data_IF_460850004717
#
_entry.id   IF_460850004717
#
_cell.length_a   1.000
_cell.length_b   1.000
_cell.length_c   1.000
_cell.angle_alpha   90.00
_cell.angle_beta   90.00
_cell.angle_gamma   90.00
#
_symmetry.space_group_name_H-M   'P 1'
#
loop_
_entity.id
_entity.type
_entity.pdbx_description
1 polymer ?
#
# COMPACT_ATOMS: atom_id res chain seq x y z
N UNK A 1 -13.29 21.57 -10.32
CA UNK A 1 -13.41 20.40 -10.71
C UNK A 1 -13.56 19.83 -11.90
N UNK A 2 -12.13 19.07 -12.57
CA UNK A 2 -11.78 18.72 -13.60
C UNK A 2 -12.65 17.62 -14.15
N UNK A 3 -13.39 17.59 -15.26
CA UNK A 3 -13.64 16.52 -15.96
C UNK A 3 -13.86 15.06 -15.17
N UNK A 4 -14.23 14.40 -14.56
CA UNK A 4 -13.70 12.59 -14.57
C UNK A 4 -14.21 11.86 -15.77
N UNK A 5 -15.20 12.72 -16.77
CA UNK A 5 -15.72 12.10 -18.03
C UNK A 5 -14.93 11.22 -18.82
N UNK A 6 -13.46 11.28 -18.63
CA UNK A 6 -12.75 10.97 -19.89
C UNK A 6 -11.60 9.72 -18.72
N UNK A 7 -11.89 9.37 -17.66
CA UNK A 7 -11.35 8.15 -16.69
C UNK A 7 -12.12 6.78 -17.28
N UNK A 8 -13.33 6.71 -17.12
CA UNK A 8 -13.95 5.68 -17.86
C UNK A 8 -14.12 5.73 -18.66
N UNK A 9 -13.34 4.22 -19.10
CA UNK A 9 -13.21 4.18 -20.47
C UNK A 9 -14.09 2.58 -21.10
N UNK A 10 -14.84 2.42 -20.41
CA UNK A 10 -15.61 1.07 -20.45
C UNK A 10 -16.53 1.07 -19.20
N UNK A 11 -17.75 0.30 -19.95
CA UNK A 11 -19.21 0.49 -18.71
C UNK A 11 -18.54 -0.43 -17.49
N UNK A 12 -17.92 -1.26 -17.98
CA UNK A 12 -17.65 -2.14 -16.64
C UNK A 12 -16.10 -2.21 -16.45
N UNK A 13 -16.05 -1.58 -14.96
CA UNK A 13 -14.41 -0.98 -14.38
C UNK A 13 -13.58 -1.70 -14.74
N UNK A 14 -13.53 -3.37 -14.73
CA UNK A 14 -12.48 -4.05 -14.42
C UNK A 14 -11.72 -3.79 -16.33
N UNK A 15 -12.60 -3.85 -16.88
CA UNK A 15 -12.15 -3.55 -18.34
C UNK A 15 -12.05 -2.17 -18.65
N UNK A 16 -12.31 -1.10 -17.84
CA UNK A 16 -11.92 0.42 -18.04
C UNK A 16 -10.59 0.43 -17.21
N UNK A 17 -10.12 -0.30 -16.23
CA UNK A 17 -9.15 -0.32 -15.58
C UNK A 17 -7.59 -1.52 -16.29
N UNK A 18 -8.09 -2.48 -16.98
CA UNK A 18 -7.39 -3.19 -17.72
C UNK A 18 -6.95 -2.61 -18.99
N UNK A 19 -7.60 -1.05 -19.53
CA UNK A 19 -7.35 -0.11 -20.62
C UNK A 19 -6.50 0.46 -20.10
N UNK A 20 -6.69 1.08 -18.88
CA UNK A 20 -6.07 1.95 -17.98
C UNK A 20 -4.44 1.33 -18.06
N UNK A 21 -4.38 0.36 -17.90
CA UNK A 21 -2.63 -0.34 -17.52
C UNK A 21 -2.11 -0.64 -18.32
N UNK A 22 -2.96 -0.66 -19.76
CA UNK A 22 -2.15 -1.05 -20.57
C UNK A 22 -1.62 0.28 -21.51
N UNK A 23 -2.56 1.27 -21.36
CA UNK A 23 -2.03 3.04 -21.49
C UNK A 23 -0.80 3.30 -20.57
N UNK A 24 -0.99 3.05 -19.38
CA UNK A 24 0.10 2.99 -18.47
C UNK A 24 1.45 2.13 -18.70
N UNK A 25 1.47 1.16 -19.44
CA UNK A 25 2.68 0.21 -19.25
C UNK A 25 3.37 1.01 -20.86
N UNK A 26 2.58 1.61 -22.12
CA UNK A 26 3.05 2.21 -22.82
C UNK A 26 3.70 3.36 -22.97
N UNK A 27 3.34 4.14 -21.53
CA UNK A 27 4.20 5.47 -21.27
C UNK A 27 5.81 5.43 -21.04
N UNK A 28 6.38 6.71 -21.48
CA UNK A 28 7.66 6.05 -21.49
C UNK A 28 8.66 5.66 -19.72
N UNK A 29 7.81 5.95 -19.19
CA UNK A 29 7.77 4.80 -17.47
C UNK A 29 6.47 4.38 -17.55
N UNK A 30 7.23 3.08 -17.21
CA UNK A 30 5.96 2.56 -16.48
C UNK A 30 5.80 2.25 -14.99
N UNK A 31 4.44 2.77 -14.84
CA UNK A 31 4.25 2.66 -13.27
C UNK A 31 3.92 2.04 -12.97
N UNK A 32 2.99 0.56 -13.67
CA UNK A 32 2.68 -0.45 -12.95
C UNK A 32 3.53 -1.62 -12.95
N UNK A 33 3.33 -1.51 -11.65
CA UNK A 33 4.40 -3.00 -11.19
C UNK A 33 3.96 -4.12 -11.02
N UNK A 34 2.36 -4.41 -10.74
CA UNK A 34 1.66 -5.50 -10.83
C UNK A 34 0.14 -5.58 -11.38
N UNK A 35 -0.46 -6.02 -11.84
CA UNK A 35 -1.53 -5.82 -12.08
C UNK A 35 -2.47 -7.02 -12.53
N UNK A 36 -3.28 -7.98 -11.67
CA UNK A 36 -3.94 -9.08 -11.34
C UNK A 36 -5.92 -8.84 -10.73
N UNK A 37 -6.10 -9.03 -12.39
CA UNK A 37 -7.62 -8.61 -11.97
C UNK A 37 -8.14 -10.10 -11.61
N UNK A 38 -9.43 -9.40 -10.94
CA UNK A 38 -10.55 -10.44 -10.73
C UNK A 38 -10.52 -11.93 -11.79
N UNK A 39 -11.05 -13.18 -11.12
CA UNK A 39 -11.18 -14.26 -11.94
C UNK A 39 -9.91 -14.72 -13.00
N UNK A 40 -9.08 -14.61 -12.70
CA UNK A 40 -8.11 -14.78 -13.35
C UNK A 40 -6.73 -15.31 -12.49
N UNK A 41 -6.67 -16.20 -12.71
CA UNK A 41 -5.23 -17.06 -11.79
C UNK A 41 -4.17 -16.33 -11.92
N UNK A 42 -3.98 -16.12 -13.05
CA UNK A 42 -2.42 -15.55 -13.50
C UNK A 42 -2.48 -13.55 -13.17
N UNK A 43 -1.66 -12.82 -12.74
CA UNK A 43 -1.94 -11.79 -13.00
C UNK A 43 -1.23 -11.26 -14.40
N UNK A 44 -1.55 -10.09 -15.19
CA UNK A 44 -1.56 -9.43 -16.27
C UNK A 44 -0.43 -8.90 -16.66
N UNK A 45 0.75 -8.37 -15.29
CA UNK A 45 1.45 -7.80 -15.07
C UNK A 45 2.75 -7.92 -13.97
N UNK A 46 3.63 -8.51 -13.91
CA UNK A 46 4.23 -8.94 -12.99
C UNK A 46 4.18 -9.87 -12.79
N UNK A 47 5.07 -10.76 -11.75
CA UNK A 47 4.34 -12.07 -11.16
C UNK A 47 4.21 -12.51 -10.22
N UNK A 48 3.20 -13.01 -9.60
CA UNK A 48 2.22 -13.30 -8.46
C UNK A 48 2.68 -14.77 -8.37
N UNK A 49 2.61 -15.37 -6.75
CA UNK A 49 2.57 -16.20 -6.75
C UNK A 49 1.36 -16.36 -5.01
N UNK A 50 0.66 -17.72 -4.90
CA UNK A 50 -0.13 -18.19 -3.39
C UNK A 50 -1.49 -17.19 -3.59
N UNK A 51 -1.89 -16.19 -4.98
CA UNK A 51 -2.76 -15.81 -4.81
C UNK A 51 -4.15 -15.98 -5.47
N UNK A 52 -5.31 -16.05 -4.96
CA UNK A 52 -6.70 -16.81 -5.31
C UNK A 52 -6.90 -15.69 -6.59
N UNK A 53 -7.81 -17.07 -7.30
CA UNK A 53 -8.26 -16.35 -8.47
C UNK A 53 -9.21 -14.80 -8.64
N UNK A 54 -10.21 -14.68 -7.22
CA UNK A 54 -10.88 -14.07 -6.92
C UNK A 54 -10.40 -12.84 -6.20
N UNK A 55 -8.51 -12.75 -6.08
CA UNK A 55 -8.43 -11.96 -5.68
C UNK A 55 -7.95 -10.54 -6.39
N UNK A 56 -7.95 -9.23 -6.33
CA UNK A 56 -7.83 -8.23 -7.04
C UNK A 56 -5.99 -7.91 -6.40
N UNK A 57 -5.28 -7.12 -7.43
CA UNK A 57 -4.36 -6.42 -7.21
C UNK A 57 -4.00 -5.42 -8.29
N UNK A 58 -3.77 -4.43 -7.66
CA UNK A 58 -3.10 -3.44 -8.73
C UNK A 58 -2.26 -2.43 -7.42
N UNK A 59 -0.59 -2.83 -8.09
CA UNK A 59 0.31 -2.46 -7.19
C UNK A 59 0.87 -1.06 -8.39
N UNK A 60 1.56 0.23 -8.00
CA UNK A 60 1.60 1.03 -9.10
C UNK A 60 2.95 1.90 -8.17
N UNK A 61 4.22 2.18 -8.89
CA UNK A 61 4.84 2.95 -8.58
C UNK A 61 5.84 4.24 -9.72
N UNK A 62 5.27 5.60 -9.17
CA UNK A 62 5.50 6.47 -10.24
C UNK A 62 6.99 7.12 -10.45
N UNK A 63 7.78 7.18 -11.41
CA UNK A 63 8.77 7.45 -11.53
C UNK A 63 9.56 8.70 -10.14
N UNK A 64 8.61 9.48 -9.75
CA UNK A 64 8.99 10.43 -8.99
C UNK A 64 9.36 9.52 -7.31
N UNK A 65 8.33 8.56 -7.16
CA UNK A 65 8.40 7.88 -6.29
C UNK A 65 9.53 6.64 -5.78
N UNK A 66 9.71 5.91 -6.99
CA UNK A 66 11.14 5.67 -7.21
C UNK A 66 12.20 5.94 -6.59
N UNK A 67 11.92 7.04 -7.53
CA UNK A 67 13.52 8.03 -7.21
C UNK A 67 13.61 8.93 -5.61
N UNK A 68 12.22 9.00 -5.40
CA UNK A 68 12.08 9.03 -4.08
C UNK A 68 12.18 8.29 -2.83
N UNK A 69 12.12 7.09 -3.16
CA UNK A 69 12.35 5.43 -2.52
C UNK A 69 13.70 5.20 -2.36
N UNK A 70 14.40 5.49 -3.64
CA UNK A 70 16.10 5.15 -3.44
C UNK A 70 16.66 6.48 -3.01
N UNK A 71 16.42 8.01 -2.67
CA UNK A 71 17.06 8.93 -2.17
C UNK A 71 17.01 8.51 -0.11
N UNK A 72 15.07 8.32 -0.31
CA UNK A 72 15.35 8.21 1.44
C UNK A 72 14.91 7.00 2.35
N UNK A 73 14.91 6.04 1.55
CA UNK A 73 14.57 4.84 2.30
C UNK A 73 15.61 3.90 2.91
N UNK A 74 16.87 4.68 2.72
CA UNK A 74 18.07 4.08 3.58
C UNK A 74 17.55 5.20 5.02
N UNK A 75 18.70 4.30 6.04
CA UNK A 75 18.82 5.08 7.46
C UNK A 75 18.00 5.81 8.21
N UNK A 76 16.55 5.75 7.63
CA UNK A 76 15.14 6.54 8.54
C UNK A 76 14.62 6.09 9.10
N UNK A 77 13.12 6.06 9.04
CA UNK A 77 11.81 4.81 8.96
C UNK A 77 11.33 4.83 7.48
N UNK A 78 10.61 3.73 7.66
CA UNK A 78 9.55 3.39 6.20
C UNK A 78 8.64 3.08 7.06
N UNK A 79 7.54 3.71 7.03
CA UNK A 79 6.24 3.54 7.32
C UNK A 79 4.97 2.63 6.10
N UNK A 80 4.30 1.89 6.45
CA UNK A 80 2.60 1.32 5.65
C UNK A 80 1.93 1.24 6.79
N UNK A 81 0.92 1.34 5.93
CA UNK A 81 -0.43 1.61 6.21
C UNK A 81 -1.64 1.42 5.49
N UNK A 82 -2.77 0.83 5.63
CA UNK A 82 -3.57 0.78 4.95
C UNK A 82 -5.14 1.83 5.18
N UNK A 83 -5.50 2.16 3.77
CA UNK A 83 -6.63 2.98 4.07
C UNK A 83 -7.83 2.01 3.39
N UNK A 84 -8.95 2.16 4.31
CA UNK A 84 -10.35 1.29 3.87
C UNK A 84 -11.70 2.15 3.62
N UNK A 85 -12.29 2.05 2.93
CA UNK A 85 -13.65 2.56 2.76
C UNK A 85 -13.11 3.85 1.57
N UNK A 86 -12.31 3.51 0.98
CA UNK A 86 -11.95 4.29 -0.42
C UNK A 86 -12.72 4.17 -1.43
N UNK A 87 -13.58 3.47 -1.70
CA UNK A 87 -14.05 3.04 -2.77
C UNK A 87 -15.33 2.10 -2.80
N UNK A 88 -15.89 1.98 -3.54
CA UNK A 88 -17.53 1.10 -3.91
C UNK A 88 -17.18 0.00 -4.05
N UNK A 89 -15.71 -0.96 -3.96
CA UNK A 89 -16.00 -2.18 -3.88
C UNK A 89 -15.15 -2.89 -2.89
N UNK A 90 -15.33 -1.55 -1.70
CA UNK A 90 -14.30 -2.04 -0.39
C UNK A 90 -12.59 -2.36 -0.65
N UNK A 91 -12.17 -2.15 -1.46
CA UNK A 91 -10.86 -2.11 -1.89
C UNK A 91 -9.97 -1.52 -0.87
N UNK A 92 -8.98 -2.00 -0.48
CA UNK A 92 -7.98 -1.75 0.29
C UNK A 92 -6.74 -0.65 -0.47
N UNK A 93 -6.19 0.30 0.18
CA UNK A 93 -5.68 1.17 -0.36
C UNK A 93 -3.65 1.04 0.55
N UNK A 94 -3.26 0.18 0.34
CA UNK A 94 -2.09 0.36 1.21
C UNK A 94 -0.90 0.92 0.49
N UNK A 95 -0.04 1.73 1.11
CA UNK A 95 0.73 2.92 0.94
C UNK A 95 2.03 2.57 1.63
N UNK A 96 3.15 2.50 0.98
CA UNK A 96 4.58 2.48 1.02
C UNK A 96 5.26 3.93 1.55
N UNK A 97 5.59 4.51 2.44
CA UNK A 97 6.05 6.00 2.98
C UNK A 97 7.46 5.81 3.00
N UNK A 98 8.31 7.22 2.88
CA UNK A 98 9.60 7.27 3.31
C UNK A 98 9.70 8.62 3.90
N UNK A 99 10.55 8.49 4.77
CA UNK A 99 11.15 9.92 5.41
C UNK A 99 11.91 10.79 5.35
N UNK A 100 11.62 12.17 4.28
CA UNK A 100 12.73 12.59 4.02
C UNK A 100 13.27 13.69 4.73
N UNK A 101 14.80 14.37 4.34
CA UNK A 101 15.14 15.36 5.04
C UNK A 101 14.60 16.32 5.87
N UNK A 102 13.45 16.52 5.80
CA UNK A 102 12.76 17.93 6.01
C UNK A 102 12.23 16.83 7.14
N UNK A 103 12.26 15.45 7.58
CA UNK A 103 11.11 14.87 8.53
C UNK A 103 9.71 14.64 7.44
N UNK A 104 9.08 15.26 6.52
CA UNK A 104 8.08 14.88 5.56
C UNK A 104 7.78 13.32 5.30
N UNK A 105 6.82 12.88 5.27
CA UNK A 105 6.31 11.50 4.66
C UNK A 105 6.10 11.64 2.99
N UNK A 106 7.27 10.48 2.69
CA UNK A 106 6.44 10.59 1.11
C UNK A 106 6.18 9.34 0.49
N UNK A 107 4.93 9.16 0.34
CA UNK A 107 4.31 7.96 -0.50
C UNK A 107 5.35 7.46 -1.26
N UNK A 108 5.45 6.29 -1.84
CA UNK A 108 6.75 5.80 -2.88
C UNK A 108 6.42 4.47 -3.27
N UNK A 109 5.01 3.92 -2.74
CA UNK A 109 4.33 3.12 -3.50
C UNK A 109 2.71 3.08 -3.24
N UNK A 110 2.05 2.36 -3.92
CA UNK A 110 0.74 2.15 -3.95
C UNK A 110 0.41 1.06 -4.37
N UNK A 111 -0.49 -0.03 -3.21
CA UNK A 111 -1.53 -1.06 -3.85
C UNK A 111 -2.95 -0.76 -3.58
N UNK A 112 -3.51 -1.37 -4.57
CA UNK A 112 -5.08 -1.63 -4.34
C UNK A 112 -5.32 -3.30 -3.87
N UNK A 113 -5.56 -3.76 -3.08
CA UNK A 113 -6.03 -4.77 -2.91
C UNK A 113 -7.39 -5.59 -2.58
N UNK A 114 -7.68 -6.59 -2.68
CA UNK A 114 -9.30 -7.16 -2.18
C UNK A 114 -9.30 -7.27 -0.43
N UNK A 115 -7.79 -7.64 -0.55
CA UNK A 115 -7.86 -8.52 1.13
C UNK A 115 -6.57 -7.69 1.70
N UNK A 116 -6.67 -7.27 3.02
CA UNK A 116 -5.53 -7.36 4.13
C UNK A 116 -4.75 -7.98 4.54
N UNK A 117 -3.84 -8.83 3.34
CA UNK A 117 -3.00 -10.09 3.91
C UNK A 117 -1.46 -10.14 3.57
N UNK A 118 -1.12 -11.25 4.27
CA UNK A 118 0.32 -10.97 4.55
C UNK A 118 0.91 -11.41 2.78
N UNK A 119 0.37 -12.18 2.35
CA UNK A 119 0.69 -12.47 0.52
C UNK A 119 0.06 -11.65 -0.19
N UNK A 120 -0.65 -10.53 -0.20
CA UNK A 120 -0.94 -9.87 -0.62
C UNK A 120 -0.11 -8.20 -0.71
N UNK A 121 0.44 -8.03 0.38
CA UNK A 121 1.40 -7.36 1.03
C UNK A 121 3.06 -7.86 0.15
N UNK A 122 3.43 -8.90 0.16
CA UNK A 122 4.69 -9.57 0.02
C UNK A 122 4.12 -9.07 -1.98
N UNK A 123 3.65 -9.68 -2.72
CA UNK A 123 3.32 -9.29 -3.97
C UNK A 123 3.42 -8.02 -4.67
N UNK A 124 3.25 -7.21 -3.49
CA UNK A 124 3.01 -5.57 -3.35
C UNK A 124 4.21 -5.45 -3.14
N UNK A 125 5.18 -5.66 -2.25
CA UNK A 125 6.79 -5.60 -1.54
C UNK A 125 7.75 -6.03 -2.85
N UNK A 126 7.41 -7.12 -3.47
CA UNK A 126 8.22 -7.88 -4.30
C UNK A 126 9.18 -7.01 -5.50
N UNK A 127 8.41 -6.18 -6.36
CA UNK A 127 8.32 -5.50 -7.46
C UNK A 127 8.64 -4.38 -7.03
N UNK A 128 8.59 -3.44 -6.11
CA UNK A 128 9.39 -2.72 -5.48
C UNK A 128 10.81 -2.87 -5.48
N UNK A 129 10.94 -4.08 -4.71
CA UNK A 129 12.33 -4.13 -3.84
C UNK A 129 13.34 -4.73 -5.70
N UNK A 130 12.69 -5.02 -6.53
CA UNK A 130 13.44 -5.31 -7.86
C UNK A 130 13.64 -3.57 -8.63
N UNK A 131 12.76 -2.91 -8.63
CA UNK A 131 12.72 -1.93 -9.05
C UNK A 131 13.84 -0.66 -8.78
N UNK A 132 13.50 -0.32 -7.21
CA UNK A 132 14.65 0.12 -6.58
C UNK A 132 15.87 -0.36 -5.73
N UNK A 133 15.79 -1.85 -6.24
CA UNK A 133 17.18 -2.49 -5.51
C UNK A 133 16.63 -2.48 -3.49
N UNK A 134 17.34 -3.27 -2.40
CA UNK A 134 17.73 -3.21 -1.27
C UNK A 134 17.51 -2.02 -0.81
N UNK A 135 17.08 -1.44 -0.03
CA UNK A 135 16.82 -0.38 0.90
C UNK A 135 16.65 -0.39 2.36
N UNK A 136 17.52 0.13 3.31
CA UNK A 136 18.46 -0.69 4.86
C UNK A 136 17.46 0.64 5.58
N UNK A 137 16.32 0.63 6.33
CA UNK A 137 15.72 1.29 7.10
C UNK A 137 16.25 0.94 8.37
N UNK A 138 16.05 2.51 9.44
CA UNK A 138 16.30 1.90 10.56
C UNK A 138 15.28 1.41 11.14
N UNK A 139 13.98 1.98 11.13
CA UNK A 139 12.68 1.65 11.80
C UNK A 139 11.95 1.41 10.48
N UNK A 140 10.96 0.54 10.83
CA UNK A 140 9.81 0.12 10.43
C UNK A 140 8.73 0.47 11.16
N UNK A 141 7.42 1.09 10.56
CA UNK A 141 6.55 1.58 11.54
C UNK A 141 5.80 1.19 10.75
N UNK A 142 4.62 0.37 11.55
CA UNK A 142 2.76 0.56 10.07
C UNK A 142 1.95 0.37 11.85
N UNK A 143 0.53 0.08 11.46
CA UNK A 143 -0.75 -0.22 12.84
C UNK A 143 -0.17 -1.28 13.62
N UNK A 144 -0.74 -2.04 13.97
CA UNK A 144 -0.50 -3.18 15.54
C UNK A 144 -0.44 -4.51 14.38
N UNK A 145 -1.31 -4.88 13.04
CA UNK A 145 -1.48 -5.77 12.84
C UNK A 145 -0.06 -6.46 12.23
N UNK A 146 -0.08 -8.15 12.03
CA UNK A 146 1.14 -8.65 12.08
C UNK A 146 1.55 -8.44 10.26
N UNK A 147 0.71 -8.81 9.75
CA UNK A 147 0.82 -8.85 8.46
C UNK A 147 1.75 -8.06 7.59
N UNK A 148 1.74 -6.99 8.51
CA UNK A 148 2.96 -5.79 7.70
C UNK A 148 4.40 -5.89 7.76
N UNK A 149 4.48 -6.18 9.06
CA UNK A 149 5.72 -6.37 9.44
C UNK A 149 5.99 -7.95 9.24
N UNK A 150 5.39 -8.74 8.95
CA UNK A 150 5.77 -10.37 8.48
C UNK A 150 6.17 -9.81 6.61
N UNK A 151 5.10 -9.49 5.87
CA UNK A 151 5.56 -9.07 4.89
C UNK A 151 6.88 -8.15 4.69
N UNK A 152 6.72 -6.98 5.37
CA UNK A 152 8.20 -6.42 5.13
C UNK A 152 9.46 -7.19 4.97
N UNK A 153 9.19 -8.04 6.13
CA UNK A 153 10.80 -9.03 6.36
C UNK A 153 10.82 -10.40 6.27
N UNK A 154 9.73 -10.66 5.45
CA UNK A 154 10.11 -11.45 4.38
C UNK A 154 10.71 -11.50 2.59
N UNK A 155 10.40 -9.70 2.73
CA UNK A 155 10.96 -9.24 1.26
C UNK A 155 12.59 -8.69 1.95
N UNK A 156 12.39 -7.79 2.80
CA UNK A 156 13.33 -6.78 2.76
C UNK A 156 14.44 -7.30 3.68
N UNK A 157 14.00 -8.37 4.64
CA UNK A 157 14.58 -8.78 6.07
C UNK A 157 14.51 -7.98 7.04
N UNK A 158 14.77 -8.44 8.22
CA UNK A 158 14.70 -7.63 9.82
C UNK A 158 15.46 -6.32 9.83
N UNK A 159 14.65 -5.28 10.04
CA UNK A 159 15.30 -4.26 10.56
C UNK A 159 14.98 -3.88 12.12
N UNK A 160 15.83 -3.10 12.29
CA UNK A 160 16.76 -2.62 14.00
C UNK A 160 15.86 -2.26 15.01
N UNK A 161 14.35 -1.47 14.47
CA UNK A 161 13.25 -1.22 15.59
C UNK A 161 11.59 -1.34 14.43
N UNK A 162 11.08 -2.06 15.04
CA UNK A 162 9.30 -1.79 14.46
C UNK A 162 8.33 -0.79 15.40
N UNK A 163 8.19 -0.07 15.31
CA UNK A 163 7.40 0.38 15.79
C UNK A 163 6.06 1.09 15.52
N UNK A 164 5.13 0.83 16.39
CA UNK A 164 3.66 0.86 16.27
C UNK A 164 3.66 2.60 15.97
N UNK A 165 2.39 2.38 14.86
CA UNK A 165 1.89 3.86 14.44
C UNK A 165 1.15 5.04 15.79
N UNK A 166 1.48 5.66 16.39
CA UNK A 166 1.10 6.75 17.37
C UNK A 166 -0.21 7.14 16.95
N UNK A 167 -0.69 6.85 16.10
CA UNK A 167 -2.04 7.59 15.75
C UNK A 167 -3.28 6.20 16.25
N UNK A 168 -2.77 5.05 15.54
CA UNK A 168 -3.25 3.94 16.00
C UNK A 168 -3.43 3.50 17.33
N UNK A 169 -2.57 3.30 17.80
CA UNK A 169 -1.91 3.52 19.49
C UNK A 169 -2.85 4.07 20.21
N UNK A 170 -2.98 5.31 20.06
CA UNK A 170 -4.12 6.77 20.45
C UNK A 170 -5.26 6.26 20.74
N UNK A 171 -5.88 5.89 19.14
CA UNK A 171 -6.89 5.54 18.63
C UNK A 171 -7.55 4.51 19.91
N UNK A 172 -6.51 3.34 19.61
CA UNK A 172 -6.71 1.79 20.32
C UNK A 172 -7.28 2.54 22.11
N UNK A 173 -5.86 3.26 22.41
CA UNK A 173 -6.04 3.49 23.64
C UNK A 173 -7.35 4.10 24.55
N UNK A 174 -7.95 5.18 23.62
CA UNK A 174 -9.09 5.84 23.83
C UNK A 174 -10.42 4.87 23.71
N UNK A 175 -10.20 4.35 22.78
CA UNK A 175 -11.44 3.25 22.46
C UNK A 175 -11.30 2.47 24.08
N UNK A 176 -9.95 1.60 24.07
CA UNK A 176 -10.34 0.93 25.71
C UNK A 176 -10.63 1.52 26.69
N UNK A 177 -10.12 2.71 27.20
CA UNK A 177 -10.08 3.80 27.86
C UNK A 177 -12.07 3.97 28.03
N UNK A 178 -12.48 4.75 27.11
CA UNK A 178 -14.15 3.95 26.61
C UNK A 178 -14.94 3.27 27.34
N UNK A 179 -14.46 1.75 27.07
CA UNK A 179 -14.91 0.43 27.69
C UNK A 179 -15.09 0.74 29.07
N UNK A 180 -14.02 0.93 29.56
CA UNK A 180 -13.75 0.86 31.29
C UNK A 180 -14.28 1.99 31.60
N UNK A 181 -14.32 3.48 31.19
CA UNK A 181 -14.82 4.17 32.26
C UNK A 181 -16.35 4.30 31.63
N UNK A 182 -17.53 4.02 32.58
CA UNK A 182 -18.89 3.85 32.30
C UNK A 182 -19.18 5.48 32.78
N UNK A 183 -19.19 6.16 31.83
CA UNK A 183 -19.47 7.78 32.78
C UNK A 183 -19.97 8.79 31.19
N UNK A 184 -20.86 9.05 31.40
CA UNK A 184 -21.53 10.19 30.05
C UNK A 184 -21.23 11.65 30.63
N UNK A 185 -20.46 12.49 30.82
CA UNK A 185 -20.59 13.74 30.94
C UNK A 185 -21.33 13.98 29.88
N UNK A 186 -22.26 14.62 30.37
CA UNK A 186 -23.19 15.69 29.60
C UNK A 186 -22.58 16.27 28.92
N UNK A 187 -22.41 16.70 27.68
CA UNK A 187 -22.18 17.54 26.78
C UNK A 187 -22.56 19.37 27.44
N UNK A 188 -21.93 20.32 27.58
CA UNK A 188 -22.53 21.42 27.66
C UNK A 188 -21.90 22.36 26.64
#
# INVERSE_FOLDING_TARGET
>A
MQNLANIAKHKNDQTSMSLWVQEAIDQEYNPVLIYKPQGMENAIVGDIDNMAKESFLLAVQTEFQRDAMKKFGNGKAVCMDAIHGTNVYDFLVTTLMVIDNYGEGIRVGWAITYKEDTCSLVQFLKPLLERVAAISPLVFMSDDAEQYYCAWSGVYGLVPKKLLCSWHFDRAWKKAIREHISGSEQKL
#
